data_IF_687041124126
#
_entry.id   IF_687041124126
#
_cell.length_a   1.000
_cell.length_b   1.000
_cell.length_c   1.000
_cell.angle_alpha   90.00
_cell.angle_beta   90.00
_cell.angle_gamma   90.00
#
_symmetry.space_group_name_H-M   'P 1'
#
loop_
_entity.id
_entity.type
_entity.pdbx_description
1 polymer ?
#
# COMPACT_ATOMS: atom_id res chain seq x y z
N UNK A 1 -25.19 -5.53 -5.65
CA UNK A 1 -23.80 -5.83 -4.63
C UNK A 1 -23.72 -7.21 -3.99
N UNK A 2 -22.24 -7.46 -4.75
CA UNK A 2 -21.94 -8.59 -3.57
C UNK A 2 -21.69 -8.65 -2.48
N UNK A 3 -22.37 -9.37 -1.33
CA UNK A 3 -21.98 -9.09 -0.11
C UNK A 3 -20.00 -9.65 -0.21
N UNK A 4 -19.53 -8.91 0.13
CA UNK A 4 -17.78 -9.18 0.28
C UNK A 4 -17.77 -9.47 1.38
N UNK A 5 -17.43 -11.03 1.89
CA UNK A 5 -16.93 -11.60 3.16
C UNK A 5 -16.27 -10.75 4.17
N UNK A 6 -16.48 -10.11 5.42
CA UNK A 6 -15.70 -9.34 5.86
C UNK A 6 -14.29 -10.26 6.16
N UNK A 7 -13.23 -9.36 5.57
CA UNK A 7 -11.80 -10.16 5.88
C UNK A 7 -11.60 -10.12 7.15
N UNK A 8 -11.27 -10.80 7.95
CA UNK A 8 -10.73 -11.04 9.24
C UNK A 8 -9.06 -10.96 9.45
N UNK A 9 -9.19 -9.96 9.29
CA UNK A 9 -7.03 -9.67 9.26
C UNK A 9 -7.10 -9.36 10.73
N UNK A 10 -5.55 -9.99 11.03
CA UNK A 10 -4.70 -10.05 12.44
C UNK A 10 -3.65 -8.65 12.05
N UNK A 11 -4.19 -7.39 12.91
CA UNK A 11 -3.17 -6.24 12.95
C UNK A 11 -2.41 -6.68 13.45
N UNK A 12 -1.93 -7.61 14.98
CA UNK A 12 -1.04 -7.74 15.17
C UNK A 12 0.16 -8.72 14.34
N UNK A 13 0.00 -9.01 13.58
CA UNK A 13 0.62 -9.85 12.97
C UNK A 13 1.26 -9.19 11.51
N UNK A 14 0.27 -8.09 11.19
CA UNK A 14 0.66 -7.08 9.85
C UNK A 14 1.71 -6.42 10.78
N UNK A 15 1.45 -5.69 11.73
CA UNK A 15 2.45 -4.46 12.70
C UNK A 15 3.69 -5.18 11.72
N UNK A 16 4.22 -6.41 12.53
CA UNK A 16 5.65 -6.79 12.16
C UNK A 16 6.02 -6.74 10.81
N UNK A 17 5.44 -6.77 9.78
CA UNK A 17 5.88 -6.74 8.49
C UNK A 17 6.15 -5.34 8.33
N UNK A 18 4.78 -4.28 8.52
CA UNK A 18 5.28 -3.40 8.41
C UNK A 18 6.12 -2.05 9.09
N UNK A 19 7.02 -2.71 9.91
CA UNK A 19 8.01 -1.92 11.05
C UNK A 19 9.16 -2.23 10.16
N UNK A 20 9.58 -3.37 9.15
CA UNK A 20 10.61 -4.19 8.80
C UNK A 20 11.25 -2.96 7.73
N UNK A 21 12.86 -3.04 8.34
CA UNK A 21 13.81 -1.87 7.31
C UNK A 21 13.19 -2.66 5.84
N UNK A 22 13.58 -1.77 4.96
CA UNK A 22 13.29 -1.76 3.43
C UNK A 22 14.96 -1.92 2.67
N UNK A 23 15.26 -1.53 3.88
CA UNK A 23 17.09 -1.17 2.79
C UNK A 23 17.24 -0.99 2.00
N UNK A 24 17.93 0.44 2.08
CA UNK A 24 17.89 0.97 0.77
C UNK A 24 17.15 1.41 -0.38
N UNK A 25 15.69 0.96 -0.54
CA UNK A 25 15.20 1.28 -0.97
C UNK A 25 13.78 2.15 -0.66
N UNK A 26 13.07 2.60 -1.45
CA UNK A 26 11.71 3.33 -0.75
C UNK A 26 10.67 2.95 -1.89
N UNK A 27 9.36 3.37 -1.34
CA UNK A 27 8.63 2.83 -1.43
C UNK A 27 7.57 4.28 -2.23
N UNK A 28 7.64 4.66 -3.21
CA UNK A 28 7.00 5.66 -3.88
C UNK A 28 5.59 5.56 -4.21
N UNK A 29 4.41 6.37 -3.57
CA UNK A 29 3.41 6.22 -3.84
C UNK A 29 2.65 7.45 -4.98
N UNK A 30 1.88 6.67 -5.96
CA UNK A 30 1.45 7.46 -7.37
C UNK A 30 -0.03 7.74 -6.44
N UNK A 31 -0.37 8.91 -6.59
CA UNK A 31 -1.82 9.25 -6.09
C UNK A 31 -1.93 10.08 -7.79
N UNK A 32 -3.78 9.59 -8.03
CA UNK A 32 -4.44 10.39 -9.15
C UNK A 32 -5.29 9.97 -9.06
N UNK A 33 -6.02 11.33 -9.91
CA UNK A 33 -8.05 10.96 -9.84
C UNK A 33 -8.27 10.33 -11.02
N UNK A 34 -9.48 9.22 -11.10
CA UNK A 34 -10.21 8.93 -12.22
C UNK A 34 -10.93 9.32 -12.88
N UNK A 35 -12.08 8.65 -13.59
CA UNK A 35 -12.68 9.13 -14.23
C UNK A 35 -14.30 9.54 -13.92
N UNK A 36 -14.25 8.89 -12.48
CA UNK A 36 -15.47 8.92 -11.86
C UNK A 36 -14.89 10.14 -10.40
N UNK A 37 -14.16 10.61 -10.79
CA UNK A 37 -13.24 11.57 -9.57
C UNK A 37 -13.13 11.09 -8.46
N UNK A 38 -13.16 9.96 -8.65
CA UNK A 38 -12.42 9.19 -6.87
C UNK A 38 -10.86 9.15 -6.85
N UNK A 39 -10.06 8.94 -5.64
CA UNK A 39 -8.58 9.00 -5.73
C UNK A 39 -8.54 7.52 -6.16
N UNK A 40 -7.17 7.30 -6.57
CA UNK A 40 -6.68 5.66 -6.96
C UNK A 40 -5.15 5.97 -6.30
N UNK A 41 -4.35 5.27 -6.14
CA UNK A 41 -3.45 4.88 -5.76
C UNK A 41 -2.32 3.68 -6.06
N UNK A 42 -1.09 3.49 -6.45
CA UNK A 42 0.03 2.66 -6.82
C UNK A 42 0.67 2.90 -6.09
N UNK A 43 1.53 1.87 -5.29
CA UNK A 43 3.28 1.78 -5.35
C UNK A 43 3.86 1.20 -6.07
N UNK A 44 5.53 1.80 -6.17
CA UNK A 44 6.39 1.20 -7.32
C UNK A 44 7.39 1.25 -5.71
N UNK A 45 8.79 0.42 -5.98
CA UNK A 45 9.49 0.33 -5.60
C UNK A 45 10.82 1.13 -6.46
N UNK A 46 11.59 1.98 -5.40
CA UNK A 46 12.43 2.65 -6.07
C UNK A 46 13.87 2.29 -4.86
N UNK A 47 15.00 1.93 -5.70
CA UNK A 47 16.15 2.95 -5.59
C UNK A 47 16.39 4.19 -4.71
N UNK A 48 17.04 4.15 -3.52
CA UNK A 48 17.52 5.54 -2.71
C UNK A 48 18.23 5.66 -3.50
N UNK A 49 17.90 7.05 -4.56
CA UNK A 49 19.21 7.75 -5.22
C UNK A 49 20.07 8.49 -4.33
N UNK A 50 21.29 8.29 -4.26
CA UNK A 50 22.34 9.08 -3.27
C UNK A 50 22.53 10.65 -4.32
#
# INVERSE_FOLDING_TARGET
>A
MATEAATVSNPNTLAKYLKLDQKGQIMAEYIWIDADGETRSKSRVCLFSR
#
